data_IF_401435079242
#
_entry.id   IF_401435079242
#
_cell.length_a   1.000
_cell.length_b   1.000
_cell.length_c   1.000
_cell.angle_alpha   90.00
_cell.angle_beta   90.00
_cell.angle_gamma   90.00
#
_symmetry.space_group_name_H-M   'P 1'
#
loop_
_entity.id
_entity.type
_entity.pdbx_description
1 polymer ?
#
# COMPACT_ATOMS: atom_id res chain seq x y z
N UNK A 1 -42.32 -39.97 -53.39
CA UNK A 1 -42.62 -40.19 -51.76
C UNK A 1 -43.42 -38.65 -51.25
N UNK A 2 -44.48 -39.23 -50.85
CA UNK A 2 -44.82 -38.94 -49.70
C UNK A 2 -45.80 -38.06 -49.49
N UNK A 3 -47.31 -38.01 -49.76
CA UNK A 3 -48.14 -37.12 -49.86
C UNK A 3 -48.50 -36.28 -48.47
N UNK A 4 -49.93 -35.90 -48.48
CA UNK A 4 -49.85 -34.82 -47.82
C UNK A 4 -50.61 -34.68 -46.61
N UNK A 5 -51.51 -33.79 -45.81
CA UNK A 5 -51.83 -32.24 -45.86
C UNK A 5 -52.40 -32.26 -44.40
N UNK A 6 -52.58 -30.54 -43.63
CA UNK A 6 -53.48 -29.99 -43.42
C UNK A 6 -53.49 -30.27 -41.78
N UNK A 7 -53.24 -29.32 -41.11
CA UNK A 7 -54.19 -28.24 -40.23
C UNK A 7 -54.78 -28.57 -38.79
N UNK A 8 -54.67 -27.92 -37.47
CA UNK A 8 -55.67 -27.97 -36.48
C UNK A 8 -54.97 -28.48 -35.63
N UNK A 9 -54.68 -27.32 -34.64
CA UNK A 9 -55.38 -27.39 -32.81
C UNK A 9 -55.47 -28.48 -31.93
N UNK A 10 -55.11 -28.87 -31.25
CA UNK A 10 -55.10 -29.79 -30.27
C UNK A 10 -54.40 -28.89 -28.82
N UNK A 11 -55.92 -28.82 -27.46
CA UNK A 11 -55.79 -28.76 -26.42
C UNK A 11 -56.10 -30.45 -25.59
N UNK A 12 -55.69 -30.07 -24.25
CA UNK A 12 -56.00 -31.51 -23.59
C UNK A 12 -54.92 -32.48 -23.50
N UNK A 13 -54.31 -33.02 -22.51
CA UNK A 13 -55.04 -32.76 -21.08
C UNK A 13 -53.54 -33.93 -20.19
N UNK A 14 -53.85 -33.56 -19.01
CA UNK A 14 -54.04 -33.78 -17.45
C UNK A 14 -52.30 -34.90 -17.91
N UNK A 15 -51.42 -35.26 -16.62
CA UNK A 15 -51.87 -35.37 -14.98
C UNK A 15 -50.78 -34.94 -14.46
N UNK A 16 -51.39 -34.86 -13.10
CA UNK A 16 -50.65 -35.54 -11.89
C UNK A 16 -49.77 -34.72 -10.94
N UNK A 17 -50.14 -33.24 -9.96
CA UNK A 17 -49.99 -33.31 -8.90
C UNK A 17 -48.43 -33.21 -8.20
N UNK A 18 -48.01 -31.86 -7.99
CA UNK A 18 -47.57 -31.79 -7.11
C UNK A 18 -48.38 -30.00 -6.60
N UNK A 19 -49.29 -30.20 -5.91
CA UNK A 19 -49.59 -28.72 -4.87
C UNK A 19 -48.29 -28.32 -4.69
N UNK A 20 -48.01 -27.25 -4.82
CA UNK A 20 -47.23 -26.58 -4.30
C UNK A 20 -47.18 -26.01 -2.53
N UNK A 21 -47.00 -26.60 -1.52
CA UNK A 21 -48.12 -26.74 -0.53
C UNK A 21 -48.10 -24.67 0.22
N UNK A 22 -48.86 -24.88 0.20
CA UNK A 22 -49.11 -23.53 0.97
C UNK A 22 -48.67 -22.87 2.39
N UNK A 23 -47.74 -22.23 2.07
CA UNK A 23 -46.80 -21.80 3.51
C UNK A 23 -47.99 -21.34 4.94
N UNK A 24 -48.29 -22.32 5.40
CA UNK A 24 -49.13 -22.49 7.07
C UNK A 24 -49.61 -21.18 7.16
N UNK A 25 -50.44 -20.66 7.50
CA UNK A 25 -51.57 -19.70 7.86
C UNK A 25 -51.55 -20.10 9.80
N UNK A 26 -51.04 -20.02 10.43
CA UNK A 26 -50.77 -20.44 11.78
C UNK A 26 -49.79 -19.26 12.64
N UNK A 27 -50.55 -18.20 13.24
CA UNK A 27 -50.02 -17.43 13.87
C UNK A 27 -49.28 -18.14 15.11
N UNK A 28 -47.80 -17.65 14.78
CA UNK A 28 -47.02 -18.10 15.89
C UNK A 28 -47.50 -17.28 17.58
N UNK A 29 -47.81 -18.28 18.12
CA UNK A 29 -48.91 -17.70 19.46
C UNK A 29 -47.94 -16.58 20.54
N UNK A 30 -48.51 -15.34 20.37
CA UNK A 30 -48.66 -14.17 21.27
C UNK A 30 -49.57 -14.78 22.33
N UNK A 31 -48.67 -15.17 23.16
CA UNK A 31 -50.14 -15.24 24.65
C UNK A 31 -49.59 -13.70 25.14
N UNK A 32 -50.71 -13.11 25.14
CA UNK A 32 -50.93 -11.43 25.62
C UNK A 32 -50.64 -11.73 27.38
N UNK A 33 -49.33 -11.53 27.81
CA UNK A 33 -49.02 -10.85 29.02
C UNK A 33 -49.88 -10.15 29.40
N UNK A 34 -50.83 -10.26 30.31
CA UNK A 34 -51.59 -9.45 31.33
C UNK A 34 -50.52 -8.93 32.00
N UNK A 35 -50.62 -7.75 32.21
CA UNK A 35 -50.64 -6.34 33.27
C UNK A 35 -48.84 -7.09 34.62
N UNK A 36 -48.25 -6.64 34.26
CA UNK A 36 -47.28 -6.23 34.89
C UNK A 36 -46.55 -4.87 34.67
N UNK A 37 -46.49 -3.95 35.59
CA UNK A 37 -45.95 -2.86 36.18
C UNK A 37 -44.79 -2.62 35.39
N UNK A 38 -45.12 -1.01 35.08
CA UNK A 38 -43.65 0.03 35.09
C UNK A 38 -42.14 -0.66 34.44
N UNK A 39 -42.85 -0.91 33.00
CA UNK A 39 -41.30 -1.18 31.98
C UNK A 39 -41.53 -0.23 30.65
N UNK A 40 -41.01 0.88 30.54
CA UNK A 40 -40.88 1.55 29.51
C UNK A 40 -40.35 1.08 28.20
N UNK A 41 -41.24 0.23 27.05
CA UNK A 41 -40.75 -0.27 25.93
C UNK A 41 -39.90 1.00 25.33
N UNK A 42 -38.15 1.42 25.56
CA UNK A 42 -37.62 1.99 24.61
C UNK A 42 -36.98 1.13 23.17
N UNK A 43 -37.83 1.70 22.48
CA UNK A 43 -37.55 0.52 20.89
C UNK A 43 -35.97 1.00 20.79
N UNK A 44 -35.19 1.92 21.05
CA UNK A 44 -33.76 2.76 20.61
C UNK A 44 -33.16 2.12 21.57
N UNK A 45 -33.04 1.75 22.69
CA UNK A 45 -32.14 1.53 24.26
C UNK A 45 -30.90 2.87 24.14
N UNK A 46 -31.84 4.05 24.30
CA UNK A 46 -30.69 5.42 24.20
C UNK A 46 -30.70 5.59 25.44
N UNK A 47 -31.10 4.63 26.66
CA UNK A 47 -31.00 5.06 27.97
C UNK A 47 -29.77 4.32 29.24
N UNK A 48 -28.96 4.09 28.09
CA UNK A 48 -27.51 3.71 28.86
C UNK A 48 -26.45 4.35 27.98
N UNK A 49 -26.47 5.30 28.09
CA UNK A 49 -25.43 6.26 27.74
C UNK A 49 -23.70 6.17 28.62
N UNK A 50 -23.73 4.16 27.77
CA UNK A 50 -22.33 3.66 28.24
C UNK A 50 -21.36 4.55 28.02
N UNK A 51 -20.73 5.10 28.87
CA UNK A 51 -19.17 5.80 28.48
C UNK A 51 -18.88 5.02 27.20
N UNK A 52 -18.31 5.70 26.15
CA UNK A 52 -18.12 5.20 25.01
C UNK A 52 -17.08 4.18 25.59
N UNK A 53 -16.76 3.32 25.09
CA UNK A 53 -16.01 2.29 24.62
C UNK A 53 -14.58 2.79 24.01
N UNK A 54 -14.01 3.12 25.02
CA UNK A 54 -12.10 3.72 24.80
C UNK A 54 -11.41 2.92 23.35
N UNK A 55 -11.43 3.82 22.52
CA UNK A 55 -10.66 3.98 21.10
C UNK A 55 -9.70 1.80 21.58
N UNK A 56 -10.29 1.14 21.01
CA UNK A 56 -9.60 -0.23 20.58
C UNK A 56 -8.18 0.28 20.55
N UNK A 57 -7.51 -0.35 20.89
CA UNK A 57 -6.14 -0.17 20.45
C UNK A 57 -5.71 -0.69 19.26
N UNK A 58 -5.42 -0.38 18.28
CA UNK A 58 -5.23 -0.61 16.87
C UNK A 58 -4.81 -1.77 16.82
N UNK A 59 -4.90 -2.85 16.16
CA UNK A 59 -4.70 -4.04 16.01
C UNK A 59 -3.02 -3.96 15.62
N UNK A 60 -2.29 -4.64 16.87
CA UNK A 60 -0.90 -4.55 16.83
C UNK A 60 -0.93 -4.49 14.68
N UNK A 61 0.02 -3.77 14.17
CA UNK A 61 0.11 -3.75 13.07
C UNK A 61 1.10 -4.82 12.97
N UNK A 62 0.59 -5.59 11.41
CA UNK A 62 1.44 -7.01 11.15
C UNK A 62 2.52 -6.40 11.25
N UNK A 63 3.67 -7.60 10.99
CA UNK A 63 4.87 -7.17 10.45
C UNK A 63 4.75 -6.56 9.42
N UNK A 64 4.45 -7.32 8.46
CA UNK A 64 4.58 -6.80 6.86
C UNK A 64 4.25 -5.47 6.59
N UNK A 65 3.15 -4.80 7.75
CA UNK A 65 2.21 -3.54 7.49
C UNK A 65 3.52 -2.68 7.95
N UNK A 66 4.26 -3.05 8.85
CA UNK A 66 5.32 -2.40 9.62
C UNK A 66 6.39 -2.12 8.63
N UNK A 67 6.84 -2.81 7.45
CA UNK A 67 7.79 -2.82 6.59
C UNK A 67 7.43 -1.92 5.76
N UNK A 68 6.15 -1.98 5.74
CA UNK A 68 5.05 -0.73 4.22
C UNK A 68 4.98 0.35 4.58
N UNK A 69 4.86 0.57 6.08
CA UNK A 69 4.47 2.04 7.10
C UNK A 69 6.34 2.57 6.41
N UNK A 70 7.86 1.94 6.74
CA UNK A 70 8.85 2.12 6.77
C UNK A 70 9.03 2.63 5.24
N UNK A 71 8.79 1.80 4.29
CA UNK A 71 9.01 2.30 3.03
C UNK A 71 8.19 3.75 2.72
N UNK A 72 7.07 3.92 2.96
CA UNK A 72 6.21 5.32 3.13
C UNK A 72 7.50 6.37 3.44
N UNK A 73 7.76 5.89 4.76
CA UNK A 73 8.43 6.61 5.69
C UNK A 73 10.07 7.14 4.95
N UNK A 74 10.75 6.07 3.72
CA UNK A 74 11.63 6.54 3.22
C UNK A 74 11.51 7.68 1.73
N UNK A 75 10.34 7.32 1.59
CA UNK A 75 9.45 8.35 0.64
C UNK A 75 9.60 9.33 0.97
N UNK A 76 8.60 9.60 1.78
CA UNK A 76 8.72 10.97 2.46
C UNK A 76 9.70 11.49 2.98
N UNK A 77 10.93 10.62 3.15
CA UNK A 77 12.46 11.42 3.48
C UNK A 77 13.29 11.76 2.12
N UNK A 78 12.87 11.29 1.05
CA UNK A 78 13.46 11.41 -0.11
C UNK A 78 12.69 12.72 -0.58
N UNK A 79 11.80 12.61 -0.40
CA UNK A 79 10.71 13.79 -0.96
C UNK A 79 11.55 15.19 -0.61
N UNK A 80 11.28 15.68 1.06
CA UNK A 80 11.78 16.13 2.19
C UNK A 80 13.40 16.74 1.98
N UNK A 81 14.16 15.50 1.42
CA UNK A 81 15.65 16.09 1.32
C UNK A 81 15.30 16.77 -0.09
N UNK A 82 14.52 16.10 -0.97
CA UNK A 82 14.18 17.46 -2.54
C UNK A 82 13.79 18.20 -2.05
N UNK A 83 13.01 18.64 -1.47
CA UNK A 83 12.44 20.13 -1.32
C UNK A 83 13.31 21.10 -0.29
N UNK A 84 13.73 20.46 0.54
CA UNK A 84 15.09 21.13 1.56
C UNK A 84 16.39 21.61 0.74
N UNK A 85 16.37 20.81 -0.60
CA UNK A 85 17.88 20.94 -1.22
C UNK A 85 17.20 22.39 -2.18
N UNK A 86 15.74 22.41 -2.61
CA UNK A 86 15.43 23.70 -3.31
C UNK A 86 15.10 24.81 -2.32
N UNK A 87 15.10 24.49 -1.36
CA UNK A 87 14.75 25.50 -0.62
C UNK A 87 16.27 26.47 0.02
N UNK A 88 17.71 26.18 -0.77
CA UNK A 88 18.67 26.21 -0.34
C UNK A 88 18.98 25.44 0.66
N UNK A 89 18.22 24.37 1.66
CA UNK A 89 19.15 24.25 2.72
C UNK A 89 19.89 23.05 2.36
N UNK A 90 21.12 23.21 1.53
CA UNK A 90 21.78 21.50 1.26
C UNK A 90 21.96 21.00 2.37
N UNK A 91 22.68 21.16 3.34
CA UNK A 91 23.20 20.78 4.39
C UNK A 91 21.64 20.14 5.11
N UNK A 92 20.87 20.61 5.35
CA UNK A 92 19.52 19.70 6.22
C UNK A 92 19.29 18.66 5.15
N UNK A 93 19.38 18.92 3.45
CA UNK A 93 18.67 18.44 2.28
C UNK A 93 19.88 16.73 2.80
N UNK A 94 21.07 16.83 2.88
CA UNK A 94 21.85 15.52 2.86
C UNK A 94 21.60 15.11 4.46
N UNK A 95 21.44 15.38 5.68
CA UNK A 95 21.05 14.73 6.81
C UNK A 95 19.74 14.16 6.48
N UNK A 96 19.04 14.96 5.81
CA UNK A 96 17.63 13.77 5.53
C UNK A 96 18.15 12.78 4.43
N UNK A 97 18.54 12.50 3.47
CA UNK A 97 19.13 12.10 2.75
C UNK A 97 19.91 10.67 3.38
N UNK A 98 20.84 11.04 4.16
CA UNK A 98 21.17 10.32 5.16
C UNK A 98 20.56 9.21 5.65
N UNK A 99 18.92 9.81 6.59
CA UNK A 99 18.55 9.54 7.17
C UNK A 99 17.71 8.12 6.44
N UNK A 100 17.41 8.70 5.42
CA UNK A 100 16.33 7.81 4.11
C UNK A 100 17.61 6.21 3.77
N UNK A 101 18.41 6.68 3.77
CA UNK A 101 19.62 5.67 3.57
C UNK A 101 19.61 4.50 4.51
N UNK A 102 19.88 4.87 5.76
CA UNK A 102 19.83 4.45 6.74
C UNK A 102 18.53 3.51 7.10
N UNK A 103 17.37 4.17 7.30
CA UNK A 103 16.15 3.34 7.06
C UNK A 103 15.80 2.24 6.01
N UNK A 104 16.62 2.55 4.90
CA UNK A 104 16.83 2.03 3.65
C UNK A 104 17.20 0.53 4.13
N UNK A 105 18.90 0.97 4.56
CA UNK A 105 19.12 -0.24 4.82
C UNK A 105 18.60 -1.56 5.88
N UNK A 106 17.92 -0.72 7.09
CA UNK A 106 17.20 -1.05 7.68
C UNK A 106 16.31 -2.24 7.23
N UNK A 107 15.32 -1.48 6.48
CA UNK A 107 14.35 -2.21 5.77
C UNK A 107 15.04 -3.68 4.73
N UNK A 108 15.85 -3.13 4.01
CA UNK A 108 16.95 -4.66 3.96
C UNK A 108 16.73 -5.87 4.56
N UNK A 109 17.61 -5.57 5.33
CA UNK A 109 17.98 -6.50 6.55
C UNK A 109 16.58 -6.92 6.85
N UNK A 110 15.16 -6.01 7.65
CA UNK A 110 14.21 -6.56 8.08
C UNK A 110 13.78 -7.48 6.93
N UNK A 111 13.61 -7.63 5.35
CA UNK A 111 13.37 -7.84 5.05
C UNK A 111 13.70 -9.65 4.74
N UNK A 112 15.31 -9.63 4.58
CA UNK A 112 15.98 -10.63 5.09
C UNK A 112 15.92 -11.77 5.80
N UNK A 113 15.82 -10.96 7.25
CA UNK A 113 15.40 -11.68 8.50
C UNK A 113 14.23 -12.55 7.90
N UNK A 114 13.09 -12.32 7.62
CA UNK A 114 11.85 -12.69 6.90
C UNK A 114 11.72 -13.37 6.00
N UNK A 115 12.61 -13.37 5.08
CA UNK A 115 13.30 -14.42 4.02
C UNK A 115 12.49 -13.34 2.64
N UNK A 116 11.91 -12.05 2.84
CA UNK A 116 11.56 -11.48 1.68
C UNK A 116 12.28 -10.35 0.74
N UNK A 117 13.30 -11.08 0.60
CA UNK A 117 14.10 -9.72 -0.27
C UNK A 117 13.11 -10.18 -2.02
N UNK A 118 12.57 -11.08 -2.59
CA UNK A 118 12.14 -11.17 -3.42
C UNK A 118 11.35 -9.73 -3.36
N UNK A 119 10.48 -9.40 -2.44
CA UNK A 119 9.75 -8.28 -2.34
C UNK A 119 10.28 -7.15 -2.07
N UNK A 120 11.85 -6.88 -2.50
CA UNK A 120 12.28 -5.59 -2.24
C UNK A 120 11.78 -4.97 -3.19
N UNK A 121 11.47 -3.33 -3.13
CA UNK A 121 11.56 -2.39 -4.11
C UNK A 121 12.58 -1.73 -4.61
N UNK A 122 13.19 -2.21 -5.38
CA UNK A 122 14.27 -1.85 -6.02
C UNK A 122 14.26 -0.59 -6.84
N UNK A 123 13.29 0.18 -7.13
CA UNK A 123 13.20 1.46 -7.25
C UNK A 123 13.49 2.26 -6.70
N UNK A 124 12.93 1.94 -5.22
CA UNK A 124 12.78 3.06 -3.82
C UNK A 124 14.46 2.69 -3.60
N UNK A 125 15.11 1.60 -3.58
CA UNK A 125 16.33 1.75 -3.38
C UNK A 125 17.59 2.78 -4.35
N UNK A 126 17.01 2.49 -5.72
CA UNK A 126 17.64 3.33 -6.45
C UNK A 126 17.48 4.75 -6.50
N UNK A 127 16.27 4.95 -5.96
CA UNK A 127 15.45 6.62 -5.54
C UNK A 127 16.73 7.33 -4.78
N UNK A 128 17.23 6.54 -3.49
CA UNK A 128 17.25 6.45 -2.32
C UNK A 128 18.74 6.82 -2.45
N UNK A 129 19.26 5.64 -3.25
CA UNK A 129 20.95 5.96 -3.48
C UNK A 129 21.20 7.44 -4.40
N UNK A 130 19.87 7.47 -5.65
CA UNK A 130 20.29 8.48 -6.35
C UNK A 130 20.40 10.04 -5.71
N UNK A 131 19.07 9.92 -5.00
CA UNK A 131 19.00 11.06 -4.28
C UNK A 131 20.46 11.78 -2.82
N UNK A 132 20.81 10.45 -2.28
CA UNK A 132 22.27 10.43 -1.56
C UNK A 132 23.77 11.12 -2.21
N UNK A 133 23.09 10.45 -3.48
CA UNK A 133 24.74 10.95 -4.64
C UNK A 133 24.68 12.42 -4.54
N UNK A 134 23.58 12.70 -5.34
CA UNK A 134 23.17 14.32 -5.63
C UNK A 134 23.25 15.05 -4.20
N UNK A 135 23.16 14.85 -2.87
CA UNK A 135 23.09 15.41 -1.82
C UNK A 135 24.11 15.62 -1.54
N UNK A 136 25.20 14.64 -1.71
CA UNK A 136 26.59 14.56 -1.18
C UNK A 136 27.58 15.67 -2.24
N UNK A 137 27.09 15.21 -3.54
CA UNK A 137 27.27 16.43 -4.93
C UNK A 137 27.03 17.85 -4.48
N UNK A 138 26.23 18.25 -3.92
CA UNK A 138 25.82 19.24 -4.01
C UNK A 138 26.19 19.82 -2.46
N UNK A 139 27.05 19.21 -1.68
CA UNK A 139 27.55 19.60 -0.41
C UNK A 139 29.45 19.42 -0.60
N UNK A 140 29.71 19.85 -1.80
CA UNK A 140 31.19 19.62 -2.13
C UNK A 140 31.45 18.01 -1.89
N UNK A 141 31.14 16.81 -1.25
CA UNK A 141 31.38 15.36 -0.74
C UNK A 141 32.09 15.05 -2.22
N UNK A 142 32.42 15.30 -2.80
CA UNK A 142 32.58 14.78 -4.40
C UNK A 142 32.96 13.44 -4.26
N UNK A 143 34.00 13.27 -3.39
CA UNK A 143 34.32 11.71 -3.05
C UNK A 143 33.25 10.43 -2.65
N UNK A 144 32.67 10.66 -2.13
CA UNK A 144 31.47 10.30 -1.52
C UNK A 144 30.14 10.10 -2.67
N UNK A 145 29.83 10.89 -3.53
CA UNK A 145 29.30 11.04 -4.65
C UNK A 145 29.26 10.07 -5.38
N UNK A 146 31.12 10.31 -5.84
CA UNK A 146 31.50 9.25 -7.03
C UNK A 146 30.91 7.41 -6.41
N UNK A 147 31.62 7.55 -5.69
CA UNK A 147 31.39 6.16 -4.92
C UNK A 147 29.43 5.41 -5.02
N UNK A 148 29.06 6.37 -4.49
CA UNK A 148 27.82 6.00 -4.89
C UNK A 148 27.43 6.22 -6.26
N UNK A 149 27.39 6.81 -7.20
CA UNK A 149 27.13 6.76 -8.60
C UNK A 149 27.98 5.75 -9.17
N UNK A 150 29.31 5.35 -8.61
CA UNK A 150 29.90 4.33 -9.35
C UNK A 150 28.92 3.02 -8.89
N UNK A 151 28.25 2.71 -7.66
CA UNK A 151 28.03 1.69 -7.26
C UNK A 151 26.36 1.40 -8.16
N UNK A 152 25.67 3.00 -8.39
CA UNK A 152 24.38 3.20 -8.81
C UNK A 152 24.84 2.43 -10.96
N UNK A 153 25.75 3.11 -11.48
CA UNK A 153 25.85 2.54 -13.01
C UNK A 153 26.43 1.15 -12.82
N UNK A 154 26.84 0.63 -12.22
CA UNK A 154 27.16 -0.82 -12.16
C UNK A 154 26.02 -1.77 -11.97
N UNK A 155 25.33 -1.14 -10.90
CA UNK A 155 24.24 -2.09 -11.29
C UNK A 155 22.81 -2.33 -12.13
N UNK A 156 22.75 -3.60 -12.64
CA UNK A 156 22.23 -3.55 -13.90
C UNK A 156 20.62 -3.71 -13.76
N UNK A 157 20.26 -4.02 -12.40
CA UNK A 157 18.43 -3.64 -12.60
C UNK A 157 17.82 -1.89 -12.69
N UNK A 158 18.85 -1.20 -12.15
CA UNK A 158 18.80 0.24 -12.37
C UNK A 158 18.57 0.77 -14.12
N UNK A 159 17.52 0.94 -14.80
CA UNK A 159 17.07 1.45 -16.09
C UNK A 159 18.30 2.36 -16.02
N UNK A 160 18.47 2.34 -17.29
CA UNK A 160 19.48 4.40 -17.75
C UNK A 160 20.46 4.69 -16.95
N UNK A 161 21.04 3.84 -15.42
CA UNK A 161 22.08 4.05 -14.87
C UNK A 161 23.01 5.00 -15.77
N UNK A 162 23.34 4.43 -16.68
CA UNK A 162 24.80 4.96 -17.47
C UNK A 162 24.77 6.20 -17.65
N UNK A 163 23.18 7.13 -17.68
CA UNK A 163 23.32 8.47 -17.73
C UNK A 163 24.05 9.58 -16.35
N UNK A 164 24.09 8.71 -15.38
CA UNK A 164 24.91 9.59 -14.37
C UNK A 164 26.15 9.61 -14.59
N UNK A 165 26.86 8.83 -15.38
CA UNK A 165 27.88 9.02 -15.71
C UNK A 165 28.60 10.41 -16.49
N UNK A 166 27.63 11.05 -16.88
CA UNK A 166 27.87 13.06 -16.59
C UNK A 166 28.02 13.72 -15.29
N UNK A 167 27.06 13.32 -14.64
CA UNK A 167 27.20 13.45 -13.05
C UNK A 167 28.75 13.49 -12.90
N UNK A 168 28.92 11.98 -12.90
CA UNK A 168 30.40 11.69 -12.59
C UNK A 168 31.36 12.65 -12.89
N UNK A 169 31.53 12.70 -14.49
CA UNK A 169 32.33 13.77 -15.55
C UNK A 169 31.92 14.95 -14.74
N UNK A 170 31.23 15.94 -14.54
CA UNK A 170 30.75 17.32 -14.34
C UNK A 170 31.47 17.24 -12.85
N UNK A 171 31.97 15.96 -12.42
CA UNK A 171 32.49 15.89 -10.96
C UNK A 171 33.96 15.80 -10.81
N UNK A 172 34.65 15.34 -11.94
CA UNK A 172 35.77 15.19 -12.83
C UNK A 172 36.26 16.15 -13.41
N UNK A 173 35.32 16.87 -14.33
CA UNK A 173 35.67 18.56 -14.30
C UNK A 173 35.61 19.21 -13.43
N UNK A 174 34.88 18.95 -12.00
CA UNK A 174 34.99 20.28 -11.12
C UNK A 174 36.95 20.54 -10.47
N UNK A 175 36.72 18.96 -10.44
CA UNK A 175 38.10 18.76 -9.59
C UNK A 175 39.55 18.91 -10.60
N UNK A 176 39.02 19.55 -11.95
CA UNK A 176 40.65 19.72 -12.57
C UNK A 176 41.53 18.27 -13.18
N UNK A 177 40.71 17.26 -12.73
CA UNK A 177 40.89 15.40 -12.92
C UNK A 177 40.57 14.74 -14.16
N UNK A 178 40.85 15.58 -15.57
CA UNK A 178 40.30 14.64 -16.23
C UNK A 178 41.95 14.80 -17.17
N UNK A 179 41.97 13.65 -17.45
CA UNK A 179 42.82 13.08 -18.49
C UNK A 179 42.75 13.85 -19.73
N UNK A 180 44.07 14.57 -20.36
CA UNK A 180 43.65 15.11 -21.73
C UNK A 180 44.06 13.81 -22.64
#
# INVERSE_FOLDING_TARGET
>A
MGGPPGSRSGFGTRNTETARPMTSNRAAGYTAATKAKNGVFDPMNQGDVKAAKGLEKKPELSPEEKLRDLEKEIHALVEKSAMSREEGNVRGALELAKEAGKKERQLCRAREQQNLLDQLNVDLTYAVCLNLAIQHQANDNDAEALQIYTQIVKNKQYPFSGRFRVNMGNIYFKQEKWTA
#
